data_IF_079723153290
#
_entry.id   IF_079723153290
#
_cell.length_a   1.000
_cell.length_b   1.000
_cell.length_c   1.000
_cell.angle_alpha   90.00
_cell.angle_beta   90.00
_cell.angle_gamma   90.00
#
_symmetry.space_group_name_H-M   'P 1'
#
loop_
_entity.id
_entity.type
_entity.pdbx_description
1 polymer ?
#
# COMPACT_ATOMS: atom_id res chain seq x y z
N UNK A 1 8.34 -19.10 4.62
CA UNK A 1 7.55 -18.90 3.86
C UNK A 1 6.46 -18.49 4.99
N UNK A 2 5.21 -17.43 4.71
CA UNK A 2 4.81 -16.69 5.97
C UNK A 2 3.22 -17.39 5.33
N UNK A 3 1.89 -17.24 6.10
CA UNK A 3 0.86 -17.14 6.15
C UNK A 3 -0.25 -16.69 6.97
N UNK A 4 -1.23 -16.48 6.35
CA UNK A 4 -2.20 -15.86 7.10
C UNK A 4 -3.60 -16.71 7.15
N UNK A 5 -4.75 -17.05 7.35
CA UNK A 5 -5.55 -17.84 7.10
C UNK A 5 -5.97 -17.64 5.52
N UNK A 6 -6.02 -16.85 4.50
CA UNK A 6 -6.30 -17.17 3.44
C UNK A 6 -4.89 -16.98 2.35
N UNK A 7 -4.12 -15.94 3.10
CA UNK A 7 -2.79 -15.70 2.02
C UNK A 7 -1.49 -16.48 2.41
N UNK A 8 -0.68 -16.31 1.19
CA UNK A 8 0.52 -17.18 1.66
C UNK A 8 1.70 -16.08 0.72
N UNK A 9 2.80 -16.20 0.96
CA UNK A 9 4.02 -15.41 0.87
C UNK A 9 5.54 -15.89 0.77
N UNK A 10 6.50 -15.94 0.33
CA UNK A 10 7.88 -16.27 0.81
C UNK A 10 8.43 -14.47 0.83
N UNK A 11 9.29 -14.77 1.89
CA UNK A 11 10.13 -13.62 2.34
C UNK A 11 10.71 -13.06 1.16
N UNK A 12 11.36 -13.78 0.45
CA UNK A 12 12.11 -13.69 -0.72
C UNK A 12 11.34 -12.65 -2.15
N UNK A 13 10.25 -12.69 -1.88
CA UNK A 13 8.99 -12.11 -2.81
C UNK A 13 8.79 -10.51 -2.03
N UNK A 14 10.10 -9.95 -1.87
CA UNK A 14 9.64 -8.03 -0.97
C UNK A 14 10.01 -7.47 -2.24
N UNK A 15 8.48 -6.74 -2.24
CA UNK A 15 8.03 -5.80 -3.33
C UNK A 15 8.57 -3.93 -3.05
N UNK A 16 8.31 -4.13 -1.47
CA UNK A 16 9.06 -2.68 -1.21
C UNK A 16 9.22 -2.83 0.32
N UNK A 17 10.40 -1.57 1.16
CA UNK A 17 10.57 -2.13 2.61
C UNK A 17 10.43 -0.54 2.82
N UNK A 18 9.72 -0.19 3.51
CA UNK A 18 9.85 1.15 4.64
C UNK A 18 10.06 0.88 6.22
N UNK A 19 10.42 2.40 6.54
CA UNK A 19 10.41 2.58 8.05
C UNK A 19 9.57 1.17 9.02
N UNK A 20 8.49 1.08 8.47
CA UNK A 20 7.35 1.26 9.79
C UNK A 20 6.99 -0.54 8.70
N UNK A 21 6.94 -0.96 8.25
CA UNK A 21 6.55 -2.26 7.08
C UNK A 21 7.32 -2.89 6.10
N UNK A 22 6.73 -3.98 5.65
CA UNK A 22 7.92 -4.47 4.78
C UNK A 22 6.31 -5.04 3.82
N UNK A 23 6.39 -4.69 2.45
CA UNK A 23 5.14 -5.09 1.36
C UNK A 23 5.46 -6.72 0.95
N UNK A 24 4.99 -7.30 0.05
CA UNK A 24 5.62 -8.60 -0.16
C UNK A 24 4.53 -9.06 -1.26
N UNK A 25 5.02 -9.76 -2.35
CA UNK A 25 4.01 -10.69 -3.50
C UNK A 25 3.18 -11.93 -2.47
N UNK A 26 1.95 -11.59 -2.98
CA UNK A 26 1.60 -12.78 -1.96
C UNK A 26 0.54 -13.50 -3.10
N UNK A 27 -0.36 -14.91 -2.68
CA UNK A 27 -1.22 -15.60 -3.21
C UNK A 27 -2.47 -15.92 -2.15
N UNK A 28 -3.42 -15.63 -2.78
CA UNK A 28 -4.42 -16.07 -2.46
C UNK A 28 -4.64 -17.87 -2.42
N UNK A 29 -4.66 -18.40 -1.10
CA UNK A 29 -4.73 -20.11 -1.14
C UNK A 29 -5.74 -20.49 -1.99
N UNK A 30 -7.01 -20.06 -1.99
CA UNK A 30 -8.18 -20.33 -2.69
C UNK A 30 -8.20 -20.20 -4.04
N UNK A 31 -8.35 -18.92 -4.47
CA UNK A 31 -8.47 -18.48 -6.38
C UNK A 31 -6.64 -18.23 -6.58
N UNK A 32 -5.74 -18.63 -5.93
CA UNK A 32 -4.72 -18.38 -6.63
C UNK A 32 -3.93 -16.70 -7.24
N UNK A 33 -4.80 -15.83 -6.92
CA UNK A 33 -4.83 -14.44 -7.27
C UNK A 33 -3.46 -13.60 -6.54
N UNK A 34 -3.05 -12.94 -7.23
CA UNK A 34 -2.04 -12.36 -6.97
C UNK A 34 -2.56 -10.94 -5.93
N UNK A 35 -1.26 -11.10 -5.00
CA UNK A 35 -1.71 -10.00 -3.97
C UNK A 35 -0.63 -8.97 -3.30
N UNK A 36 -0.54 -8.30 -2.88
CA UNK A 36 0.32 -7.55 -1.66
C UNK A 36 -0.24 -7.52 -0.81
N UNK A 37 0.58 -7.96 0.44
CA UNK A 37 0.76 -8.17 1.45
C UNK A 37 1.81 -6.70 2.54
N UNK A 38 0.94 -5.94 3.18
CA UNK A 38 2.40 -5.55 4.10
C UNK A 38 2.10 -5.62 5.51
N UNK A 39 3.28 -5.94 5.88
CA UNK A 39 3.47 -6.69 6.93
C UNK A 39 4.13 -5.98 7.79
N UNK A 40 2.96 -5.60 9.10
CA UNK A 40 3.74 -4.31 9.99
C UNK A 40 5.17 -4.66 10.80
N UNK A 41 5.94 -3.57 11.05
CA UNK A 41 7.11 -3.69 11.82
C UNK A 41 6.71 -3.81 13.18
N UNK A 42 7.61 -4.82 14.31
CA UNK A 42 6.68 -4.72 15.86
C UNK A 42 7.27 -2.96 16.35
N UNK A 43 7.95 -2.40 16.09
CA UNK A 43 7.91 -0.50 15.78
C UNK A 43 6.54 0.26 15.86
N UNK A 44 5.87 -0.68 14.44
CA UNK A 44 4.46 -0.23 14.69
C UNK A 44 3.56 -0.54 15.32
N UNK A 45 3.36 -1.49 16.04
CA UNK A 45 2.39 -2.18 17.37
C UNK A 45 2.84 -1.16 19.19
N UNK A 46 3.78 -0.19 18.82
CA UNK A 46 4.02 1.01 19.83
C UNK A 46 2.88 2.05 20.19
N UNK A 47 1.92 2.30 18.65
CA UNK A 47 1.25 3.23 18.55
C UNK A 47 -0.58 2.41 19.98
N UNK A 48 -1.40 3.46 20.08
CA UNK A 48 -2.46 3.30 20.60
C UNK A 48 -3.15 2.37 19.78
N UNK A 49 -3.62 0.75 20.17
CA UNK A 49 -5.26 0.11 19.76
C UNK A 49 -5.82 1.50 18.97
N UNK A 50 -6.33 2.42 19.63
CA UNK A 50 -7.30 3.35 18.68
C UNK A 50 -7.31 4.03 17.81
N UNK A 51 -5.39 4.23 17.72
CA UNK A 51 -5.27 4.98 16.72
C UNK A 51 -4.87 3.93 15.24
N UNK A 52 -4.64 2.58 16.09
CA UNK A 52 -4.63 1.48 14.77
C UNK A 52 -6.06 1.12 14.38
N UNK A 53 -6.81 1.21 14.93
CA UNK A 53 -8.39 0.65 14.60
C UNK A 53 -8.60 1.72 14.02
N UNK A 54 -8.74 2.90 14.43
CA UNK A 54 -9.60 4.32 13.61
C UNK A 54 -9.00 4.10 11.85
N UNK A 55 -6.85 4.04 11.82
CA UNK A 55 -6.90 3.87 10.08
C UNK A 55 -7.35 2.59 9.80
N UNK A 56 -7.46 1.48 10.50
CA UNK A 56 -8.23 0.65 9.62
C UNK A 56 -9.84 1.12 8.95
N UNK A 57 -10.46 1.68 9.85
CA UNK A 57 -11.58 2.06 9.62
C UNK A 57 -11.63 3.13 8.17
N UNK A 58 -10.64 3.81 8.60
CA UNK A 58 -10.82 4.62 7.21
C UNK A 58 -10.45 3.52 6.19
N UNK A 59 -9.27 3.15 5.86
CA UNK A 59 -8.94 2.67 5.09
C UNK A 59 -9.53 1.44 3.80
N UNK A 60 -10.51 0.72 5.09
CA UNK A 60 -11.61 0.14 4.85
C UNK A 60 -12.85 0.43 3.92
N UNK A 61 -13.40 1.74 3.70
CA UNK A 61 -13.88 3.15 3.35
C UNK A 61 -13.10 3.35 2.34
N UNK A 62 -12.35 3.02 2.06
CA UNK A 62 -11.56 3.86 0.82
C UNK A 62 -11.70 2.88 -0.72
N UNK A 63 -12.47 3.44 -1.53
CA UNK A 63 -12.74 2.85 -2.90
C UNK A 63 -12.98 3.71 -3.51
N UNK A 64 -11.38 3.76 -4.23
CA UNK A 64 -11.19 4.99 -5.52
C UNK A 64 -10.66 4.25 -6.59
N UNK A 65 -10.60 4.72 -7.90
CA UNK A 65 -9.18 4.21 -8.73
C UNK A 65 -7.97 4.55 -8.54
N UNK A 66 -8.20 5.76 -8.16
CA UNK A 66 -6.87 6.15 -7.98
C UNK A 66 -6.05 5.63 -6.51
N UNK A 67 -6.71 4.87 -6.16
CA UNK A 67 -6.66 4.37 -4.96
C UNK A 67 -5.99 2.78 -4.37
N UNK A 68 -4.73 2.15 -4.21
CA UNK A 68 -4.35 0.42 -3.95
C UNK A 68 -5.69 0.38 -3.67
N UNK A 69 -6.45 -0.94 -4.11
CA UNK A 69 -7.73 -1.57 -2.70
C UNK A 69 -7.15 -1.86 -1.95
N UNK A 70 -7.85 -2.19 -1.00
CA UNK A 70 -7.90 -3.01 0.30
C UNK A 70 -9.05 -4.34 0.19
N UNK A 71 -8.26 -5.10 -0.33
CA UNK A 71 -9.42 -6.50 -0.52
C UNK A 71 -9.31 -6.99 1.87
N UNK A 72 -8.71 -7.11 2.65
CA UNK A 72 -8.78 -7.76 3.70
C UNK A 72 -8.14 -7.34 5.11
N UNK A 73 -8.01 -7.19 6.19
CA UNK A 73 -6.91 -7.42 7.38
C UNK A 73 -7.18 -8.78 7.69
N UNK A 74 -5.53 -8.97 7.79
CA UNK A 74 -5.51 -10.64 8.61
C UNK A 74 -4.53 -10.43 9.46
N UNK A 75 -4.56 -11.86 9.90
CA UNK A 75 -3.32 -11.94 11.59
C UNK A 75 -2.28 -13.64 11.45
N UNK A 76 -1.44 -13.24 10.44
CA UNK A 76 -0.19 -14.38 11.38
C UNK A 76 -0.56 -15.45 11.86
N UNK A 77 -0.47 -16.32 11.39
CA UNK A 77 -0.87 -17.32 12.21
C UNK A 77 0.22 -17.85 13.29
N UNK A 78 1.36 -17.49 13.44
CA UNK A 78 2.33 -17.63 14.54
C UNK A 78 2.86 -16.39 15.26
N UNK A 79 2.77 -15.08 14.61
CA UNK A 79 3.38 -14.19 15.93
C UNK A 79 1.81 -12.98 15.75
N UNK A 80 0.78 -13.10 15.29
CA UNK A 80 -0.68 -12.63 15.55
C UNK A 80 -0.58 -10.94 14.89
N UNK A 81 0.51 -10.59 14.04
CA UNK A 81 0.71 -9.80 12.86
C UNK A 81 -0.37 -9.46 12.05
N UNK A 82 -0.99 -8.39 12.65
CA UNK A 82 -1.67 -7.99 11.31
C UNK A 82 -1.12 -7.66 10.18
N UNK A 83 -1.81 -8.11 9.21
CA UNK A 83 -1.09 -7.82 7.62
C UNK A 83 -2.49 -7.14 6.94
N UNK A 84 -1.91 -6.23 6.46
CA UNK A 84 -3.10 -5.86 5.04
C UNK A 84 -2.73 -6.79 3.90
N UNK A 85 -4.02 -7.06 3.53
CA UNK A 85 -3.93 -7.51 1.85
C UNK A 85 -4.91 -6.36 0.89
N UNK A 86 -3.68 -6.24 -0.39
CA UNK A 86 -3.82 -5.22 -0.90
C UNK A 86 -4.08 -5.65 -2.42
N UNK A 87 -4.71 -5.10 -3.54
CA UNK A 87 -4.25 -5.13 -4.62
C UNK A 87 -3.08 -4.94 -5.05
N UNK A 88 -2.27 -6.26 -5.77
CA UNK A 88 -0.90 -5.93 -6.60
C UNK A 88 -0.55 -5.33 -7.82
N UNK A 89 -0.21 -4.30 -7.52
CA UNK A 89 0.24 -3.26 -9.08
C UNK A 89 1.51 -4.18 -9.58
N UNK A 90 0.83 -4.76 -11.16
CA UNK A 90 2.22 -5.43 -11.74
C UNK A 90 3.10 -4.61 -12.06
N UNK A 91 3.01 -3.07 -12.75
CA UNK A 91 3.84 -2.23 -13.06
C UNK A 91 4.38 -1.77 -12.26
N UNK A 92 4.42 -1.55 -11.09
CA UNK A 92 5.49 -1.41 -10.02
C UNK A 92 5.02 0.56 -9.23
N UNK A 93 6.36 1.47 -9.58
CA UNK A 93 5.73 2.38 -8.86
C UNK A 93 6.28 3.30 -9.73
N UNK A 94 5.26 4.82 -9.70
CA UNK A 94 5.99 5.61 -11.00
C UNK A 94 7.60 6.19 -10.08
N UNK A 95 8.06 5.61 -9.83
CA UNK A 95 9.30 5.96 -9.15
C UNK A 95 10.19 5.06 -9.79
N UNK A 96 9.76 3.92 -10.05
CA UNK A 96 10.44 2.60 -10.74
C UNK A 96 10.62 2.99 -12.87
N UNK A 97 9.38 4.11 -13.09
CA UNK A 97 9.27 4.13 -14.39
C UNK A 97 10.55 5.54 -14.40
N UNK A 98 10.54 6.20 -13.44
CA UNK A 98 11.14 7.78 -13.28
C UNK A 98 12.46 7.34 -13.04
N UNK A 99 12.93 6.32 -12.54
CA UNK A 99 14.49 6.07 -12.55
C UNK A 99 14.91 5.04 -13.99
N UNK A 100 13.53 4.63 -14.57
CA UNK A 100 14.39 4.45 -16.55
C UNK A 100 15.34 5.56 -17.39
N UNK A 101 16.35 5.22 -17.39
CA UNK A 101 17.04 5.85 -18.54
C UNK A 101 16.09 6.64 -19.42
N UNK A 102 15.38 5.86 -19.73
CA UNK A 102 14.28 6.79 -21.00
C UNK A 102 13.81 7.67 -20.59
N UNK A 103 13.40 8.11 -19.22
CA UNK A 103 12.76 8.60 -18.25
C UNK A 103 13.54 9.49 -17.64
N UNK A 104 14.57 9.65 -18.22
CA UNK A 104 15.91 10.57 -16.73
C UNK A 104 15.71 12.07 -17.61
N UNK A 105 15.44 12.73 -18.82
CA UNK A 105 14.42 14.13 -18.53
C UNK A 105 13.04 14.34 -18.42
N UNK A 106 12.77 13.31 -17.56
CA UNK A 106 10.87 13.58 -17.44
C UNK A 106 10.32 12.51 -18.25
N UNK A 107 8.78 12.62 -18.30
CA UNK A 107 8.41 11.81 -19.15
C UNK A 107 7.75 12.29 -20.20
N UNK A 108 7.27 11.57 -20.95
CA UNK A 108 6.40 11.51 -22.20
C UNK A 108 5.27 12.64 -22.02
N UNK A 109 4.71 13.37 -22.70
CA UNK A 109 3.59 15.10 -22.32
C UNK A 109 2.13 13.63 -21.66
N UNK A 110 1.95 12.74 -22.58
CA UNK A 110 0.90 12.31 -22.76
C UNK A 110 0.71 10.65 -20.97
N UNK A 111 2.17 10.21 -20.80
CA UNK A 111 2.42 10.10 -19.44
C UNK A 111 2.22 10.77 -18.22
N UNK A 112 2.70 12.02 -18.61
CA UNK A 112 2.46 12.81 -17.32
C UNK A 112 1.34 13.30 -17.31
N UNK A 113 0.39 13.69 -18.59
CA UNK A 113 -0.52 13.90 -18.30
C UNK A 113 -1.87 13.17 -17.39
N UNK A 114 -1.84 11.85 -17.48
CA UNK A 114 -2.06 10.53 -16.92
C UNK A 114 -1.68 10.70 -15.00
N UNK A 115 -0.62 10.84 -15.25
CA UNK A 115 -0.22 11.39 -13.92
C UNK A 115 -0.71 12.05 -12.97
N UNK A 116 -0.77 13.60 -14.10
CA UNK A 116 -1.21 14.68 -13.14
C UNK A 116 -2.87 14.58 -12.85
N UNK A 117 -3.35 13.97 -13.90
CA UNK A 117 -4.75 13.44 -13.62
C UNK A 117 -5.12 12.56 -12.48
N UNK A 118 -4.31 11.66 -12.34
CA UNK A 118 -4.10 10.70 -11.24
C UNK A 118 -4.19 11.02 -10.03
N UNK A 119 -3.05 12.37 -9.88
CA UNK A 119 -3.15 12.93 -8.52
C UNK A 119 -3.90 14.30 -8.54
N UNK A 120 -4.52 14.89 -9.34
CA UNK A 120 -5.50 16.04 -9.30
C UNK A 120 -6.75 15.60 -9.08
N UNK A 121 -6.91 14.41 -9.30
CA UNK A 121 -8.79 13.76 -8.66
C UNK A 121 -8.33 14.41 -6.96
N UNK A 122 -10.04 14.66 -7.02
CA UNK A 122 -10.33 14.60 -5.62
C UNK A 122 -10.59 13.10 -5.09
N UNK A 123 -9.90 12.91 -3.95
CA UNK A 123 -9.66 11.05 -3.36
C UNK A 123 -11.66 11.66 -2.79
N UNK A 124 -11.80 10.36 -2.59
CA UNK A 124 -13.60 10.65 -1.74
C UNK A 124 -13.54 10.65 -0.26
N UNK A 125 -12.60 11.29 0.08
CA UNK A 125 -12.35 11.13 1.69
C UNK A 125 -12.11 12.83 2.12
N UNK A 126 -12.08 13.56 3.31
CA UNK A 126 -11.54 14.78 3.45
C UNK A 126 -9.98 14.81 3.26
N UNK A 127 -9.68 16.21 3.12
CA UNK A 127 -8.01 16.26 3.11
C UNK A 127 -7.91 16.15 4.74
N UNK A 128 -8.30 16.52 5.63
CA UNK A 128 -8.28 16.38 7.09
C UNK A 128 -7.58 14.41 7.73
N UNK A 129 -8.63 13.96 7.29
CA UNK A 129 -8.72 12.69 7.50
C UNK A 129 -6.96 12.07 6.87
N UNK A 130 -6.68 12.96 6.16
CA UNK A 130 -5.88 12.66 4.88
C UNK A 130 -4.28 13.25 5.63
N UNK A 131 -4.40 14.11 6.81
CA UNK A 131 -3.64 14.95 7.37
C UNK A 131 -2.75 14.08 8.55
N UNK A 132 -1.42 13.81 8.28
CA UNK A 132 -0.73 13.38 8.95
C UNK A 132 -0.36 14.15 10.54
N UNK A 133 -2.25 13.89 11.11
CA UNK A 133 -2.48 14.06 12.41
C UNK A 133 -1.27 13.25 13.10
N UNK A 134 -0.05 13.52 13.71
CA UNK A 134 0.58 12.50 14.82
C UNK A 134 0.99 10.68 14.64
N UNK A 135 0.47 10.29 14.46
CA UNK A 135 -0.08 8.87 14.82
C UNK A 135 -1.21 8.18 13.47
N UNK A 136 -1.65 8.83 12.72
CA UNK A 136 -2.62 8.16 11.54
C UNK A 136 -1.88 8.28 9.91
N UNK A 137 -0.56 8.89 9.90
CA UNK A 137 -0.05 8.76 8.63
C UNK A 137 0.68 7.38 8.41
N UNK A 138 1.02 6.41 9.05
CA UNK A 138 1.90 5.76 8.14
C UNK A 138 0.97 3.75 7.90
N UNK A 139 -0.05 3.94 8.25
CA UNK A 139 -1.08 3.01 7.62
C UNK A 139 -1.38 3.61 6.08
N UNK A 140 -1.85 4.83 6.28
CA UNK A 140 -2.27 5.81 5.39
C UNK A 140 -1.35 6.46 3.69
N UNK A 141 0.22 6.15 4.35
CA UNK A 141 0.79 6.78 3.54
C UNK A 141 1.28 5.38 2.01
N UNK A 142 1.03 4.03 2.54
CA UNK A 142 1.88 3.46 1.87
C UNK A 142 0.32 2.80 0.61
N UNK A 143 -0.94 3.54 1.01
CA UNK A 143 -1.97 3.21 -0.03
C UNK A 143 -2.16 4.81 -1.09
N UNK A 144 -1.54 5.46 -0.70
CA UNK A 144 -1.83 6.93 -1.58
C UNK A 144 -0.33 7.69 -2.47
N UNK A 145 -0.96 7.53 -3.77
CA UNK A 145 -0.11 8.12 -4.44
C UNK A 145 0.34 9.67 -4.36
N UNK A 146 0.82 9.85 -3.22
CA UNK A 146 1.28 11.23 -3.10
C UNK A 146 2.85 11.61 -2.81
N UNK A 147 3.58 9.98 -2.97
CA UNK A 147 5.00 9.92 -3.69
C UNK A 147 5.09 9.11 -4.84
N UNK A 148 6.20 9.99 -5.83
CA UNK A 148 6.16 8.51 -6.33
C UNK A 148 6.72 7.38 -6.05
N UNK A 149 7.43 6.41 -5.18
CA UNK A 149 7.31 5.76 -4.60
C UNK A 149 6.21 5.04 -4.07
N UNK A 150 4.84 5.81 -3.73
CA UNK A 150 3.48 5.06 -3.51
C UNK A 150 2.60 5.06 -4.44
N UNK A 151 2.86 6.07 -5.33
CA UNK A 151 1.90 5.73 -6.87
C UNK A 151 2.09 4.59 -7.53
N UNK A 152 1.31 4.03 -7.48
CA UNK A 152 1.31 2.32 -8.10
C UNK A 152 0.82 2.40 -9.68
N UNK A 153 1.50 2.19 -10.77
CA UNK A 153 0.95 2.09 -12.23
C UNK A 153 0.97 0.71 -12.42
#
# INVERSE_FOLDING_TARGET
MQSTANYLWHTDDLLGQGATASVYKARNKKSGELVAVKVFNTTSYLRPREVQVREFEVLRKLNHQNIVKLFAVEETGGSRQKVLVMEYCSSGSLLSVLESPENAFGLPEDEFLVVLRCVGEPLPVPASTLRPAAGLGQMLTGLRCLTPANHFI
#
